data_IF_087609186987
#
_entry.id   IF_087609186987
#
_cell.length_a   1.000
_cell.length_b   1.000
_cell.length_c   1.000
_cell.angle_alpha   90.00
_cell.angle_beta   90.00
_cell.angle_gamma   90.00
#
_symmetry.space_group_name_H-M   'P 1'
#
loop_
_entity.id
_entity.type
_entity.pdbx_description
1 polymer ?
#
# COMPACT_ATOMS: atom_id res chain seq x y z
N UNK A 1 -7.22 -20.61 8.82
CA UNK A 1 -7.33 -19.51 7.69
C UNK A 1 -6.64 -18.86 7.74
N UNK A 2 -5.71 -17.76 7.11
CA UNK A 2 -5.09 -16.95 7.78
C UNK A 2 -5.52 -15.43 8.16
N UNK A 3 -4.57 -14.51 8.86
CA UNK A 3 -5.54 -13.53 9.55
C UNK A 3 -4.83 -12.55 8.92
N UNK A 4 -4.98 -11.14 8.42
CA UNK A 4 -4.40 -10.49 7.66
C UNK A 4 -5.02 -9.09 8.30
N UNK A 5 -4.15 -7.68 8.82
CA UNK A 5 -4.54 -6.56 9.31
C UNK A 5 -4.20 -5.66 7.86
N UNK A 6 -5.46 -4.75 7.79
CA UNK A 6 -5.52 -3.48 6.38
C UNK A 6 -5.09 -2.38 7.38
N UNK A 7 -3.92 -1.96 7.31
CA UNK A 7 -3.96 -0.15 7.69
C UNK A 7 -4.60 0.27 6.83
N UNK A 8 -5.30 1.68 7.20
CA UNK A 8 -5.90 2.49 5.75
C UNK A 8 -7.14 1.72 5.56
N UNK A 9 -7.78 1.13 5.75
CA UNK A 9 -8.62 0.12 5.34
C UNK A 9 -10.14 1.10 5.16
N UNK A 10 -10.36 2.54 5.36
CA UNK A 10 -11.44 2.91 5.06
C UNK A 10 -10.71 4.07 3.89
N UNK A 11 -9.58 3.82 3.30
CA UNK A 11 -8.92 4.75 2.39
C UNK A 11 -9.29 4.23 0.78
N UNK A 12 -9.35 4.63 0.19
CA UNK A 12 -9.23 4.28 -1.48
C UNK A 12 -8.84 2.90 -1.80
N UNK A 13 -7.40 2.51 -1.85
CA UNK A 13 -6.72 1.30 -1.83
C UNK A 13 -7.02 0.08 -1.03
N UNK A 14 -7.15 0.94 0.48
CA UNK A 14 -7.20 -0.08 1.65
C UNK A 14 -9.10 -0.90 1.56
N UNK A 15 -9.94 -0.02 1.34
CA UNK A 15 -11.40 -0.87 0.86
C UNK A 15 -11.41 -1.91 -0.17
N UNK A 16 -10.71 -1.82 -0.66
CA UNK A 16 -10.43 -2.94 -2.30
C UNK A 16 -9.85 -3.78 -1.54
N UNK A 17 -8.31 -3.71 -0.80
CA UNK A 17 -7.76 -4.90 -0.40
C UNK A 17 -8.55 -5.55 0.41
N UNK A 18 -9.37 -5.11 2.00
CA UNK A 18 -10.14 -5.63 2.95
C UNK A 18 -10.82 -6.67 1.69
N UNK A 19 -11.98 -5.97 1.06
CA UNK A 19 -13.11 -6.94 0.21
C UNK A 19 -12.34 -7.50 -0.53
N UNK A 20 -11.19 -7.99 -1.33
CA UNK A 20 -10.20 -9.13 -2.29
C UNK A 20 -9.96 -10.42 -1.08
N UNK A 21 -9.49 -9.45 -0.21
CA UNK A 21 -9.17 -10.42 1.03
C UNK A 21 -10.07 -11.14 1.33
N UNK A 22 -11.19 -10.54 1.90
CA UNK A 22 -12.44 -11.52 1.99
C UNK A 22 -13.03 -12.29 1.39
N UNK A 23 -12.78 -12.12 -0.08
CA UNK A 23 -13.47 -12.90 -1.09
C UNK A 23 -12.66 -13.96 -1.11
N UNK A 24 -11.62 -13.80 -1.21
CA UNK A 24 -10.28 -14.97 -0.89
C UNK A 24 -10.64 -16.12 0.40
N UNK A 25 -11.39 -15.62 1.39
CA UNK A 25 -11.60 -15.95 2.50
C UNK A 25 -10.27 -16.17 3.70
N UNK A 26 -9.67 -14.75 3.91
CA UNK A 26 -9.07 -14.74 4.79
C UNK A 26 -9.94 -13.75 5.72
N UNK A 27 -9.40 -13.55 6.87
CA UNK A 27 -9.64 -13.09 7.79
C UNK A 27 -9.36 -11.93 8.13
N UNK A 28 -9.95 -10.50 8.08
CA UNK A 28 -9.59 -9.40 7.92
C UNK A 28 -9.85 -8.27 9.32
N UNK A 29 -8.87 -7.99 9.93
CA UNK A 29 -8.78 -6.68 11.00
C UNK A 29 -8.43 -5.87 10.25
N UNK A 30 -9.69 -4.96 10.16
CA UNK A 30 -9.93 -3.78 8.98
C UNK A 30 -9.42 -2.12 9.88
N UNK A 31 -8.03 -2.02 9.77
CA UNK A 31 -7.87 -1.03 10.71
C UNK A 31 -8.14 0.70 10.21
N UNK A 32 -8.58 1.70 11.44
CA UNK A 32 -9.10 2.77 10.79
C UNK A 32 -8.79 3.32 12.05
N UNK A 33 -8.86 4.97 11.85
CA UNK A 33 -9.53 6.19 13.29
C UNK A 33 -10.68 5.59 12.76
N UNK A 34 -11.66 6.01 12.02
CA UNK A 34 -13.13 6.42 12.24
C UNK A 34 -13.28 4.99 11.36
N UNK A 35 -14.12 3.85 12.00
CA UNK A 35 -14.34 2.61 11.64
C UNK A 35 -16.09 2.69 11.07
N UNK A 36 -16.32 3.59 10.75
CA UNK A 36 -17.84 3.41 10.65
C UNK A 36 -18.47 3.43 9.39
N UNK A 37 -17.19 3.06 8.24
CA UNK A 37 -17.71 2.93 6.93
C UNK A 37 -17.00 1.49 6.57
N UNK A 38 -16.34 0.86 7.80
CA UNK A 38 -16.16 -0.74 7.27
C UNK A 38 -17.12 -1.60 7.58
N UNK A 39 -17.62 -2.61 6.37
CA UNK A 39 -18.71 -3.44 6.84
C UNK A 39 -18.15 -4.43 7.21
N UNK A 40 -18.57 -4.93 8.42
CA UNK A 40 -18.01 -5.84 9.13
C UNK A 40 -19.43 -7.08 8.20
N UNK A 41 -18.07 -8.34 8.56
CA UNK A 41 -18.76 -9.59 8.39
C UNK A 41 -18.32 -10.59 9.21
N UNK A 42 -18.32 -11.79 8.85
CA UNK A 42 -18.51 -12.89 9.32
C UNK A 42 -16.85 -13.07 9.17
N UNK A 43 -16.31 -12.68 8.52
CA UNK A 43 -14.64 -12.54 8.17
C UNK A 43 -13.79 -11.27 8.28
N UNK A 44 -14.46 -9.91 8.47
CA UNK A 44 -13.89 -8.80 8.27
C UNK A 44 -14.16 -7.85 9.59
N UNK A 45 -13.87 -7.49 10.42
CA UNK A 45 -13.99 -7.06 11.49
C UNK A 45 -12.95 -5.70 12.03
N UNK A 46 -14.00 -4.81 12.44
CA UNK A 46 -13.63 -3.17 12.20
C UNK A 46 -12.69 -2.99 13.61
N UNK A 47 -11.40 -2.67 13.09
CA UNK A 47 -10.32 -2.04 14.47
C UNK A 47 -10.12 -0.66 14.87
N UNK A 48 -10.29 0.03 15.30
CA UNK A 48 -10.29 1.41 15.79
C UNK A 48 -8.49 1.19 16.29
N UNK A 49 -8.08 1.86 15.28
CA UNK A 49 -6.16 2.01 15.43
C UNK A 49 -5.77 3.75 15.24
N UNK A 50 -5.20 4.02 16.51
CA UNK A 50 -4.26 5.23 15.65
C UNK A 50 -2.26 4.90 15.43
N UNK A 51 -1.82 5.16 13.99
CA UNK A 51 -0.86 4.88 13.51
C UNK A 51 -0.29 5.45 14.56
N UNK A 52 -0.11 6.26 14.67
CA UNK A 52 0.88 6.99 15.43
C UNK A 52 1.12 6.65 17.36
N UNK A 53 0.56 6.03 17.33
CA UNK A 53 0.38 4.96 18.90
C UNK A 53 1.59 3.47 18.30
N UNK A 54 2.41 3.71 18.18
CA UNK A 54 3.01 2.32 17.63
C UNK A 54 3.15 0.98 19.13
N UNK A 55 2.95 1.77 20.19
CA UNK A 55 2.60 0.20 20.75
C UNK A 55 1.78 -0.11 20.92
N UNK A 56 0.82 0.83 20.87
CA UNK A 56 -1.27 0.09 21.07
C UNK A 56 -1.30 -0.67 19.58
N UNK A 57 -0.93 -0.07 18.46
CA UNK A 57 -0.46 -0.46 17.17
C UNK A 57 -0.18 -2.10 17.07
N UNK A 58 1.33 -1.87 17.75
CA UNK A 58 1.81 -3.34 17.81
C UNK A 58 0.75 -4.41 18.51
N UNK A 59 0.30 -3.93 19.63
CA UNK A 59 -0.55 -5.24 20.59
C UNK A 59 -1.75 -5.41 19.50
N UNK A 60 -2.37 -4.84 18.60
CA UNK A 60 -3.63 -4.84 17.84
C UNK A 60 -3.00 -5.91 16.91
N UNK A 61 -1.72 -5.64 16.25
CA UNK A 61 -0.86 -6.24 14.77
C UNK A 61 -0.92 -7.81 15.76
N UNK A 62 -0.65 -8.05 16.71
CA UNK A 62 -0.20 -9.26 16.91
C UNK A 62 -1.04 -10.66 17.10
N UNK A 63 -0.58 -12.15 16.86
CA UNK A 63 -1.25 -12.87 16.17
C UNK A 63 -2.14 -12.52 14.94
N UNK A 64 -1.63 -11.54 13.58
CA UNK A 64 -1.49 -11.40 12.13
C UNK A 64 -0.78 -12.37 11.83
N UNK A 65 -0.91 -12.82 10.13
CA UNK A 65 -0.33 -13.72 9.86
C UNK A 65 0.48 -12.73 8.67
N UNK A 66 -0.16 -11.48 8.08
CA UNK A 66 0.28 -10.30 7.35
C UNK A 66 -0.04 -8.72 7.93
N UNK A 67 0.23 -8.08 7.65
CA UNK A 67 0.13 -7.05 7.15
C UNK A 67 0.14 -5.85 6.24
N UNK A 68 -0.94 -5.44 5.62
CA UNK A 68 -0.83 -4.90 4.33
C UNK A 68 -1.21 -3.14 4.83
N UNK A 69 -0.50 -2.43 4.36
CA UNK A 69 -0.74 -0.89 4.98
C UNK A 69 -0.89 -0.45 3.42
N UNK A 70 -2.27 0.82 3.41
CA UNK A 70 -2.67 1.43 2.47
C UNK A 70 -2.45 2.92 3.32
N UNK A 71 -1.93 3.22 3.99
CA UNK A 71 -2.04 4.15 4.20
C UNK A 71 -1.85 5.68 4.06
N UNK A 72 -2.58 6.54 4.37
CA UNK A 72 -1.95 8.04 3.60
C UNK A 72 -2.80 8.99 4.27
N UNK A 73 -1.70 9.88 4.59
CA UNK A 73 -2.73 10.98 5.67
C UNK A 73 -3.69 12.19 5.12
N UNK A 74 -3.80 12.01 3.79
CA UNK A 74 -4.86 12.60 2.85
C UNK A 74 -3.98 13.42 2.13
N UNK A 75 -4.73 13.63 0.95
CA UNK A 75 -3.79 14.31 -0.60
C UNK A 75 -3.81 15.73 -0.15
N UNK A 76 -5.23 16.09 0.80
CA UNK A 76 -5.05 17.61 0.98
C UNK A 76 -4.28 18.09 2.35
N UNK A 77 -3.71 16.85 3.05
CA UNK A 77 -3.01 17.59 4.28
C UNK A 77 -1.73 18.42 3.84
N UNK A 78 -1.68 19.79 4.71
CA UNK A 78 -0.22 20.53 3.88
C UNK A 78 0.59 20.22 4.50
N UNK A 79 0.84 19.00 5.86
CA UNK A 79 2.21 18.58 6.43
C UNK A 79 2.27 16.87 6.02
N UNK A 80 1.79 16.82 4.38
CA UNK A 80 1.75 15.36 3.97
C UNK A 80 2.81 14.83 3.67
N UNK A 81 4.34 15.09 3.81
CA UNK A 81 5.18 14.71 3.89
C UNK A 81 5.74 14.16 4.78
N UNK A 82 5.50 15.01 5.86
CA UNK A 82 6.22 14.81 7.31
C UNK A 82 5.40 13.92 8.20
N UNK A 83 3.74 14.01 7.56
CA UNK A 83 3.25 13.17 8.40
C UNK A 83 3.33 11.41 7.88
N UNK A 84 3.36 11.58 6.39
CA UNK A 84 3.13 10.32 5.67
C UNK A 84 4.28 9.25 6.40
N UNK A 85 5.64 10.40 6.36
CA UNK A 85 6.89 9.28 6.60
C UNK A 85 6.83 9.02 7.99
N UNK A 86 6.48 9.92 9.49
CA UNK A 86 5.99 9.95 10.55
C UNK A 86 4.88 8.25 10.73
N UNK A 87 3.77 8.45 9.92
CA UNK A 87 3.23 7.46 10.14
C UNK A 87 3.74 6.13 9.52
N UNK A 88 4.25 6.18 8.15
CA UNK A 88 4.73 4.66 7.56
C UNK A 88 6.19 4.14 8.80
N UNK A 89 6.82 5.15 9.22
CA UNK A 89 7.89 4.18 10.23
C UNK A 89 7.08 4.09 11.24
N UNK A 90 6.40 4.78 11.71
CA UNK A 90 4.96 4.17 12.98
C UNK A 90 4.95 2.74 12.82
N UNK A 91 4.29 2.86 11.93
CA UNK A 91 3.68 1.18 10.93
C UNK A 91 4.48 0.63 11.13
N UNK A 92 6.05 0.38 10.51
CA UNK A 92 7.17 -0.59 10.45
C UNK A 92 7.47 -1.01 11.68
N UNK A 93 7.69 -0.24 12.57
CA UNK A 93 7.85 -0.14 14.24
C UNK A 93 7.28 -0.99 14.59
N UNK A 94 5.66 -0.87 14.32
CA UNK A 94 4.42 -1.86 15.29
C UNK A 94 4.34 -3.04 14.68
N UNK A 95 4.59 -3.13 13.50
CA UNK A 95 4.73 -4.40 12.41
C UNK A 95 6.30 -5.24 13.27
N UNK A 96 7.49 -4.97 13.52
CA UNK A 96 8.22 -5.11 14.14
C UNK A 96 8.09 -5.86 15.36
N UNK A 97 7.47 -5.08 15.98
CA UNK A 97 7.63 -5.09 17.90
C UNK A 97 6.35 -6.00 18.18
N UNK A 98 5.45 -6.06 16.86
CA UNK A 98 4.39 -7.18 16.85
C UNK A 98 4.72 -8.65 16.72
N UNK A 99 5.90 -8.59 16.30
CA UNK A 99 6.50 -10.00 15.65
C UNK A 99 5.93 -10.73 14.63
N UNK A 100 5.13 -9.64 13.81
CA UNK A 100 4.58 -10.18 12.49
C UNK A 100 5.33 -10.10 11.51
N UNK A 101 6.18 -10.90 10.19
CA UNK A 101 7.25 -10.56 9.51
C UNK A 101 6.85 -10.44 8.23
N UNK A 102 5.71 -10.75 7.81
CA UNK A 102 4.94 -10.42 6.25
C UNK A 102 4.13 -8.94 6.00
N UNK A 103 5.51 -8.49 5.65
CA UNK A 103 4.43 -6.67 5.36
C UNK A 103 4.14 -6.25 4.28
N UNK A 104 3.23 -5.98 3.41
CA UNK A 104 2.94 -4.99 1.97
C UNK A 104 2.86 -3.91 2.35
N UNK A 105 3.59 -3.07 1.18
CA UNK A 105 2.76 -1.14 2.27
C UNK A 105 2.64 -0.50 0.74
N UNK A 106 1.72 0.25 0.58
CA UNK A 106 1.40 0.59 -0.88
C UNK A 106 2.27 1.87 -0.67
N UNK A 107 3.08 2.49 -1.36
CA UNK A 107 4.06 3.82 -1.70
C UNK A 107 2.95 4.75 -2.94
N UNK A 108 4.12 5.01 -3.61
CA UNK A 108 3.60 5.97 -4.87
C UNK A 108 4.32 5.51 -6.16
N UNK A 109 4.07 5.77 -7.76
CA UNK A 109 4.59 5.90 -8.67
C UNK A 109 5.86 6.83 -8.83
N UNK A 110 5.67 7.86 -8.25
CA UNK A 110 6.87 8.78 -8.11
C UNK A 110 8.40 8.59 -8.19
N UNK A 111 8.82 7.46 -7.47
CA UNK A 111 9.96 6.53 -7.72
C UNK A 111 9.84 5.88 -8.69
N UNK A 112 9.03 5.53 -9.88
CA UNK A 112 9.32 4.64 -10.68
C UNK A 112 10.91 5.19 -11.97
N UNK A 113 11.10 4.81 -12.34
CA UNK A 113 12.07 5.04 -13.44
C UNK A 113 11.66 5.16 -14.57
N UNK A 114 11.52 6.13 -15.39
CA UNK A 114 10.63 6.72 -16.56
C UNK A 114 11.74 6.17 -17.72
N UNK A 115 13.36 6.88 -17.67
CA UNK A 115 14.43 7.00 -18.13
C UNK A 115 15.48 6.45 -17.12
N UNK A 116 16.68 6.06 -18.31
CA UNK A 116 17.48 5.95 -17.29
C UNK A 116 18.05 7.27 -16.11
N UNK A 117 18.65 7.14 -14.77
CA UNK A 117 18.50 8.19 -13.56
C UNK A 117 17.30 8.76 -13.49
N UNK A 118 16.35 8.98 -14.35
CA UNK A 118 15.44 9.89 -14.29
C UNK A 118 13.86 9.14 -13.03
N UNK A 119 13.57 9.56 -12.28
CA UNK A 119 12.43 9.14 -11.82
C UNK A 119 11.14 9.98 -12.32
N UNK A 120 10.17 9.36 -12.53
CA UNK A 120 8.75 10.45 -12.70
C UNK A 120 8.14 11.30 -11.97
N UNK A 121 8.71 11.78 -10.72
CA UNK A 121 8.34 12.65 -9.57
C UNK A 121 9.79 13.97 -10.21
N UNK A 122 10.44 13.79 -10.56
CA UNK A 122 11.73 14.30 -11.29
C UNK A 122 11.24 15.14 -12.68
N UNK A 123 9.99 14.58 -12.98
CA UNK A 123 9.44 15.18 -14.38
C UNK A 123 9.33 16.54 -14.16
N UNK A 124 9.03 17.48 -15.75
CA UNK A 124 8.67 18.76 -15.13
C UNK A 124 7.29 18.73 -15.24
N UNK A 125 6.18 17.46 -16.09
CA UNK A 125 5.09 17.41 -15.83
C UNK A 125 4.47 16.79 -14.42
N UNK A 126 4.95 16.46 -13.98
CA UNK A 126 4.84 15.71 -12.28
C UNK A 126 4.03 16.63 -11.70
N UNK A 127 2.86 16.35 -11.05
CA UNK A 127 2.08 17.08 -10.72
C UNK A 127 2.37 17.75 -9.05
N UNK A 128 3.04 19.17 -9.07
CA UNK A 128 3.10 19.92 -7.78
C UNK A 128 1.87 19.74 -7.12
N UNK A 129 0.73 19.17 -6.70
CA UNK A 129 0.15 19.38 -5.71
C UNK A 129 0.26 17.76 -4.93
N UNK A 130 0.54 16.89 -5.74
CA UNK A 130 0.66 15.47 -5.27
C UNK A 130 2.39 15.18 -4.79
N UNK A 131 3.45 16.19 -5.34
CA UNK A 131 4.64 16.06 -4.54
C UNK A 131 5.62 16.35 -3.92
N UNK A 132 5.04 16.31 -2.88
CA UNK A 132 4.86 16.29 -1.25
C UNK A 132 4.70 14.89 -1.04
N UNK A 133 3.91 14.31 -1.07
CA UNK A 133 3.39 13.06 -0.78
C UNK A 133 3.99 12.04 -1.49
N UNK A 134 4.21 12.07 -2.72
CA UNK A 134 5.13 11.64 -3.40
C UNK A 134 6.68 11.61 -3.34
N UNK A 135 7.17 12.43 -2.62
CA UNK A 135 8.53 12.32 -2.18
C UNK A 135 8.90 11.91 -0.74
N UNK A 136 7.39 11.95 -0.41
CA UNK A 136 7.50 11.39 1.53
C UNK A 136 7.80 9.68 0.95
N UNK A 137 7.06 9.37 -0.17
CA UNK A 137 6.66 7.61 -0.30
C UNK A 137 7.77 7.29 -0.93
N UNK A 138 8.89 8.21 -2.00
CA UNK A 138 10.00 7.88 -2.31
C UNK A 138 11.06 7.60 -1.31
N UNK A 139 10.89 8.87 -0.07
CA UNK A 139 12.24 8.70 0.89
C UNK A 139 11.72 7.03 1.90
N UNK A 140 10.29 7.09 2.09
CA UNK A 140 9.87 5.74 2.63
C UNK A 140 10.45 4.62 2.06
N UNK A 141 10.72 4.73 0.93
CA UNK A 141 11.37 3.42 -0.02
C UNK A 141 12.66 3.37 0.47
N UNK A 142 13.76 4.71 0.59
CA UNK A 142 14.67 4.28 1.00
C UNK A 142 15.04 3.71 2.36
N UNK A 143 13.92 3.82 3.04
CA UNK A 143 13.93 3.48 4.32
C UNK A 143 13.59 2.10 4.52
N UNK A 144 12.90 1.57 4.57
CA UNK A 144 12.56 0.24 4.04
C UNK A 144 13.33 -0.79 3.83
N UNK A 145 14.23 -0.01 2.25
CA UNK A 145 15.26 -1.14 2.21
C UNK A 145 16.62 -1.47 3.04
N UNK A 146 16.08 -0.73 4.04
CA UNK A 146 17.31 -0.75 5.00
C UNK A 146 17.05 -1.75 6.25
N UNK A 147 15.14 -2.26 6.31
CA UNK A 147 15.02 -3.44 7.01
C UNK A 147 15.26 -4.49 6.47
N UNK A 148 16.47 -4.88 7.56
CA UNK A 148 16.72 -6.37 7.19
C UNK A 148 15.16 -7.53 8.40
N UNK A 149 14.98 -7.05 9.06
CA UNK A 149 13.74 -7.71 9.99
C UNK A 149 12.70 -7.99 9.64
N UNK A 150 11.96 -7.12 8.79
CA UNK A 150 11.08 -7.72 7.89
C UNK A 150 10.66 -8.16 6.59
N UNK A 151 9.96 -8.95 5.78
CA UNK A 151 10.07 -9.71 4.98
C UNK A 151 8.73 -8.69 4.26
N UNK A 152 9.31 -7.63 3.69
CA UNK A 152 8.83 -6.70 3.34
C UNK A 152 8.25 -6.57 1.76
N UNK A 153 7.22 -5.94 1.12
CA UNK A 153 6.82 -5.94 -0.23
C UNK A 153 6.86 -4.27 -0.40
N UNK A 154 7.30 -3.42 -1.21
CA UNK A 154 6.84 -1.79 -1.37
C UNK A 154 6.02 -2.06 -2.83
N UNK A 155 4.53 -1.83 -3.17
CA UNK A 155 4.05 -1.20 -4.10
C UNK A 155 3.86 -0.37 -4.65
N UNK A 156 4.28 -0.20 -6.09
CA UNK A 156 4.39 1.44 -6.49
C UNK A 156 3.23 1.17 -7.22
N UNK A 157 2.12 2.13 -7.44
CA UNK A 157 1.18 1.75 -8.23
C UNK A 157 1.12 2.10 -9.45
N UNK A 158 0.39 2.06 -10.99
CA UNK A 158 0.47 2.40 -11.76
C UNK A 158 0.06 4.21 -12.11
N UNK A 159 0.83 4.60 -12.95
CA UNK A 159 0.63 6.05 -12.73
C UNK A 159 -0.64 6.58 -12.70
N UNK A 160 -1.54 5.52 -13.77
CA UNK A 160 -3.11 5.98 -14.08
C UNK A 160 -3.98 5.52 -12.58
N UNK A 161 -3.19 5.26 -11.70
CA UNK A 161 -4.38 5.02 -10.24
C UNK A 161 -5.10 6.25 -9.78
N UNK A 162 -6.48 5.83 -9.92
CA UNK A 162 -6.84 7.36 -9.32
C UNK A 162 -8.63 7.05 -9.60
N UNK A 163 -9.71 7.49 -8.72
CA UNK A 163 -10.71 7.61 -8.92
C UNK A 163 -10.99 7.38 -10.16
N UNK A 164 -10.93 7.75 -11.48
CA UNK A 164 -11.36 7.87 -12.78
C UNK A 164 -11.09 6.29 -13.56
N UNK A 165 -10.00 5.75 -12.92
CA UNK A 165 -9.82 3.99 -13.49
C UNK A 165 -10.16 2.97 -12.54
N UNK A 166 -11.17 3.66 -11.54
CA UNK A 166 -11.57 2.39 -10.79
C UNK A 166 -13.30 2.43 -11.52
N UNK A 167 -13.79 0.90 -10.49
CA UNK A 167 -14.83 0.45 -10.99
C UNK A 167 -14.58 -0.74 -12.20
N UNK A 168 -13.84 -1.41 -12.47
CA UNK A 168 -12.90 -2.30 -12.91
C UNK A 168 -12.65 -3.54 -12.40
N UNK A 169 -12.82 -4.81 -12.56
CA UNK A 169 -11.95 -5.25 -11.55
C UNK A 169 -11.31 -6.95 -12.95
N UNK A 170 -10.10 -6.81 -13.91
CA UNK A 170 -9.86 -7.91 -14.79
C UNK A 170 -9.19 -8.83 -14.14
N UNK A 171 -8.65 -8.62 -12.96
CA UNK A 171 -7.92 -10.15 -12.59
C UNK A 171 -6.75 -10.25 -13.01
N UNK A 172 -6.52 -9.65 -13.99
CA UNK A 172 -4.95 -9.83 -14.56
C UNK A 172 -4.38 -8.39 -15.04
N UNK A 173 -3.19 -8.54 -15.17
CA UNK A 173 -1.93 -7.35 -14.87
C UNK A 173 -0.65 -7.59 -15.33
N UNK A 174 0.71 -7.26 -15.76
CA UNK A 174 1.89 -7.28 -16.07
C UNK A 174 2.51 -6.71 -14.62
N UNK A 175 3.69 -7.11 -14.43
CA UNK A 175 4.40 -6.86 -12.96
C UNK A 175 5.83 -6.40 -13.56
N UNK A 176 6.24 -5.35 -13.08
CA UNK A 176 7.99 -4.70 -13.11
C UNK A 176 8.11 -4.33 -11.99
N UNK A 177 9.84 -3.72 -12.04
CA UNK A 177 10.04 -3.75 -10.38
C UNK A 177 10.38 -2.59 -10.42
N UNK A 178 11.75 -1.58 -10.99
CA UNK A 178 11.81 -0.29 -11.61
C UNK A 178 11.30 0.71 -11.99
N UNK A 179 10.41 0.14 -13.00
CA UNK A 179 10.20 0.72 -13.91
C UNK A 179 8.47 0.36 -14.07
N UNK A 180 7.70 1.80 -14.82
CA UNK A 180 6.64 1.50 -15.38
C UNK A 180 6.17 0.32 -16.34
N UNK A 181 4.93 -0.18 -15.79
CA UNK A 181 4.32 -0.98 -17.19
C UNK A 181 3.77 0.09 -17.89
N UNK A 182 3.63 -0.42 -19.18
CA UNK A 182 3.06 0.47 -20.48
C UNK A 182 2.10 -0.09 -21.21
N UNK A 183 1.14 0.23 -21.41
CA UNK A 183 0.51 -0.65 -22.68
C UNK A 183 0.66 -0.09 -23.83
N UNK A 184 0.11 -0.65 -25.27
CA UNK A 184 0.62 -0.24 -26.39
C UNK A 184 0.23 1.27 -26.84
N UNK A 185 -0.46 1.43 -25.88
CA UNK A 185 -0.55 3.26 -25.74
C UNK A 185 0.19 4.00 -25.41
N UNK A 186 1.11 3.04 -24.62
CA UNK A 186 1.81 4.04 -23.72
C UNK A 186 1.52 4.35 -22.30
N UNK A 187 0.54 3.82 -21.97
CA UNK A 187 -0.26 4.48 -20.65
C UNK A 187 0.05 3.50 -19.80
N UNK A 188 0.31 3.53 -18.48
CA UNK A 188 0.23 3.15 -17.24
C UNK A 188 -0.71 3.01 -16.22
N UNK A 189 -1.92 2.18 -16.75
CA UNK A 189 -3.32 2.18 -16.23
C UNK A 189 -3.42 0.87 -15.32
N UNK A 190 -3.86 0.52 -14.20
CA UNK A 190 -4.69 -0.06 -13.14
C UNK A 190 -5.75 0.34 -12.22
N UNK A 191 -6.78 -0.36 -12.23
CA UNK A 191 -7.70 -0.05 -11.51
C UNK A 191 -7.19 -0.46 -10.14
N UNK A 192 -8.40 0.42 -9.18
CA UNK A 192 -7.88 0.39 -7.53
C UNK A 192 -8.46 -1.18 -7.22
N UNK A 193 -9.08 -1.71 -7.67
CA UNK A 193 -9.78 -3.51 -7.85
C UNK A 193 -8.86 -3.97 -7.61
N UNK A 194 -8.22 -3.75 -8.96
CA UNK A 194 -6.91 -5.11 -9.75
C UNK A 194 -5.54 -4.49 -9.07
N UNK A 195 -5.39 -2.89 -8.30
CA UNK A 195 -4.50 -2.85 -7.10
C UNK A 195 -4.71 -4.18 -5.82
N UNK A 196 -5.80 -4.39 -5.63
CA UNK A 196 -6.23 -5.25 -4.68
C UNK A 196 -6.11 -6.85 -5.10
N UNK A 197 -5.86 -6.80 -6.11
CA UNK A 197 -5.54 -8.83 -6.60
C UNK A 197 -4.30 -8.57 -6.40
N UNK A 198 -3.33 -7.65 -6.73
CA UNK A 198 -2.24 -7.44 -7.17
C UNK A 198 -1.07 -7.52 -5.53
N UNK A 199 -1.83 -6.85 -4.77
CA UNK A 199 -1.44 -6.96 -3.26
C UNK A 199 -1.88 -8.26 -2.83
N UNK A 200 -3.32 -9.02 -2.60
CA UNK A 200 -2.95 -9.96 -2.43
C UNK A 200 -2.28 -11.36 -3.30
N UNK A 201 -2.21 -11.37 -4.38
CA UNK A 201 -1.87 -12.51 -4.97
C UNK A 201 0.13 -12.42 -4.39
N UNK A 202 0.56 -10.53 -4.50
CA UNK A 202 2.05 -11.21 -3.88
C UNK A 202 1.58 -11.54 -2.66
N UNK A 203 0.98 -11.17 -1.27
CA UNK A 203 0.92 -11.98 -0.21
C UNK A 203 0.44 -13.30 -0.51
N UNK A 204 -0.14 -13.89 -1.19
CA UNK A 204 0.18 -15.53 -1.68
C UNK A 204 1.33 -16.11 -2.29
N UNK A 205 1.86 -14.90 -2.83
CA UNK A 205 2.89 -15.80 -3.89
C UNK A 205 4.13 -15.75 -3.14
N UNK A 206 5.13 -14.09 -2.51
CA UNK A 206 5.71 -13.98 -1.94
C UNK A 206 6.67 -13.93 -3.11
N UNK A 207 6.08 -13.55 -4.20
CA UNK A 207 7.41 -13.21 -5.31
C UNK A 207 8.55 -11.52 -5.35
N UNK A 208 7.50 -10.97 -4.32
CA UNK A 208 8.86 -9.58 -4.36
C UNK A 208 9.02 -9.48 -3.29
N UNK A 209 9.25 -10.01 -2.29
CA UNK A 209 10.09 -10.08 -0.60
C UNK A 209 11.09 -9.43 -0.99
N UNK A 210 11.34 -7.79 0.36
CA UNK A 210 12.56 -7.45 -0.16
C UNK A 210 12.62 -6.52 -1.29
N UNK A 211 11.70 -6.48 -1.87
CA UNK A 211 11.49 -5.62 -2.97
C UNK A 211 10.54 -4.67 -3.47
N UNK A 212 10.89 -3.68 -3.79
CA UNK A 212 9.59 -2.68 -5.04
C UNK A 212 9.21 -3.67 -6.11
N UNK A 213 7.75 -3.26 -6.07
CA UNK A 213 7.24 -4.01 -7.24
C UNK A 213 6.12 -2.93 -8.01
N UNK A 214 5.75 -2.85 -9.51
CA UNK A 214 4.25 -2.13 -9.52
C UNK A 214 3.96 -3.13 -10.99
N UNK A 215 2.49 -2.56 -11.04
CA UNK A 215 1.97 -3.40 -11.62
C UNK A 215 0.92 -2.29 -12.62
N UNK A 216 0.65 -2.94 -13.94
CA UNK A 216 -0.39 -2.25 -14.68
C UNK A 216 -0.82 -3.38 -15.74
N UNK A 217 -1.88 -2.48 -16.74
CA UNK A 217 -2.49 -3.86 -17.78
C UNK A 217 -1.78 -3.69 -18.70
#
# INVERSE_FOLDING_TARGET
MKKVAVIGATGFVGTQVVKELANRGYFVNALARNTSKIEESENVKAVTADIYNTTELSEILKGNDAVISAFNPGWTNPNIFEDFLKGAESIEKAVEESGVKRFITVGGAGSLYIAENLQLIDTPEFPAEIKPGAEAARQYLEIIKKNENLDWTFFSPAIEMHQGTAGVRKGTYRTALENPVFDEEGRSVLSVEDVAVALVDELENNQFVKQRFTAAY
#
